data_IF_892689858182
#
_entry.id   IF_892689858182
#
_cell.length_a   1.000
_cell.length_b   1.000
_cell.length_c   1.000
_cell.angle_alpha   90.00
_cell.angle_beta   90.00
_cell.angle_gamma   90.00
#
_symmetry.space_group_name_H-M   'P 1'
#
loop_
_entity.id
_entity.type
_entity.pdbx_description
1 polymer ?
#
# COMPACT_ATOMS: atom_id res chain seq x y z
N UNK A 1 -19.01 -12.19 4.12
CA UNK A 1 -18.02 -11.77 3.26
C UNK A 1 -17.90 -10.33 2.94
N UNK A 2 -17.34 -9.47 3.77
CA UNK A 2 -16.86 -7.84 3.19
C UNK A 2 -16.56 -7.75 1.59
N UNK A 3 -17.51 -7.36 0.83
CA UNK A 3 -17.06 -7.37 -0.85
C UNK A 3 -15.25 -6.69 -0.78
N UNK A 4 -14.92 -7.34 -1.50
CA UNK A 4 -13.12 -6.70 -2.13
C UNK A 4 -13.22 -5.23 -2.43
N UNK A 5 -12.57 -4.69 -2.16
CA UNK A 5 -12.12 -3.21 -2.71
C UNK A 5 -11.36 -3.19 -4.27
N UNK A 6 -11.05 -3.83 -4.61
CA UNK A 6 -9.90 -4.16 -6.16
C UNK A 6 -9.88 -6.33 -5.73
N UNK A 7 -9.82 -6.72 -7.17
CA UNK A 7 -8.63 -7.62 -7.29
C UNK A 7 -7.22 -7.55 -7.74
N UNK A 8 -6.36 -8.26 -7.70
CA UNK A 8 -5.49 -8.15 -8.70
C UNK A 8 -3.99 -7.41 -8.02
N UNK A 9 -3.20 -6.68 -8.92
CA UNK A 9 -2.24 -6.19 -8.40
C UNK A 9 -2.57 -4.68 -8.42
N UNK A 10 -2.18 -4.03 -7.00
CA UNK A 10 -2.57 -2.46 -7.12
C UNK A 10 -1.14 -2.06 -6.49
N UNK A 11 -1.00 -1.13 -6.74
CA UNK A 11 0.41 -0.28 -6.46
C UNK A 11 0.39 0.47 -5.30
N UNK A 12 1.49 0.27 -4.20
CA UNK A 12 2.20 1.27 -3.42
C UNK A 12 2.95 2.23 -3.74
N UNK A 13 2.22 3.68 -4.14
CA UNK A 13 3.09 4.03 -5.13
C UNK A 13 4.17 5.01 -4.52
N UNK A 14 5.39 5.12 -4.91
CA UNK A 14 6.37 5.96 -4.81
C UNK A 14 5.70 7.84 -5.01
N UNK A 15 6.25 8.68 -4.07
CA UNK A 15 5.99 9.70 -4.17
C UNK A 15 7.37 10.60 -4.59
N UNK A 16 6.93 11.43 -5.93
CA UNK A 16 8.66 11.93 -6.34
C UNK A 16 8.37 13.57 -5.57
N UNK A 17 9.89 13.83 -5.10
CA UNK A 17 9.88 14.89 -4.60
C UNK A 17 11.26 15.78 -5.41
N UNK A 18 11.54 17.15 -5.70
CA UNK A 18 12.48 18.02 -6.25
C UNK A 18 13.36 17.80 -5.59
N UNK A 19 14.58 18.41 -5.92
CA UNK A 19 15.72 18.47 -5.19
C UNK A 19 15.84 19.30 -4.32
N UNK A 20 14.89 20.51 -3.84
CA UNK A 20 14.53 21.41 -2.58
C UNK A 20 13.66 20.66 -1.88
N UNK A 21 13.08 19.21 -1.84
CA UNK A 21 12.33 18.71 -1.10
C UNK A 21 10.69 19.14 -1.33
N UNK A 22 10.38 19.90 -2.49
CA UNK A 22 9.00 20.13 -2.90
C UNK A 22 8.53 18.96 -3.05
N UNK A 23 7.00 18.62 -2.89
CA UNK A 23 6.14 17.60 -3.59
C UNK A 23 5.94 17.24 -4.78
N UNK A 24 6.28 16.94 -5.83
CA UNK A 24 5.75 16.70 -7.63
C UNK A 24 4.77 16.06 -7.35
N UNK A 25 3.63 16.53 -7.14
CA UNK A 25 1.83 16.21 -7.19
C UNK A 25 1.44 15.42 -8.48
N UNK A 26 1.68 16.11 -9.65
CA UNK A 26 1.86 16.01 -11.21
C UNK A 26 2.16 15.07 -11.17
N UNK A 27 4.05 14.65 -11.21
CA UNK A 27 4.61 13.69 -11.95
C UNK A 27 4.20 12.37 -11.06
N UNK A 28 3.81 12.36 -9.81
CA UNK A 28 3.38 11.53 -9.13
C UNK A 28 2.16 10.83 -9.41
N UNK A 29 1.12 11.79 -9.92
CA UNK A 29 0.09 11.16 -10.72
C UNK A 29 -0.01 10.62 -11.79
N UNK A 30 0.67 11.66 -12.84
CA UNK A 30 1.16 10.98 -14.13
C UNK A 30 1.61 9.20 -13.89
N UNK A 31 2.50 9.01 -12.91
CA UNK A 31 3.06 7.72 -12.51
C UNK A 31 1.99 6.98 -12.19
N UNK A 32 1.06 7.23 -11.60
CA UNK A 32 0.04 6.92 -10.87
C UNK A 32 -0.57 6.18 -12.16
N UNK A 33 -1.26 7.48 -13.57
CA UNK A 33 -2.38 7.06 -14.67
C UNK A 33 -1.37 5.96 -15.63
N UNK A 34 0.28 5.97 -15.69
CA UNK A 34 0.74 4.93 -16.42
C UNK A 34 0.18 3.76 -15.64
N UNK A 35 0.78 3.42 -14.75
CA UNK A 35 0.77 1.76 -14.07
C UNK A 35 -0.59 1.54 -14.10
N UNK A 36 -1.61 2.35 -14.10
CA UNK A 36 -3.17 1.72 -13.96
C UNK A 36 -3.52 1.07 -15.79
N UNK A 37 -2.86 1.99 -16.55
CA UNK A 37 -3.02 1.69 -18.35
C UNK A 37 -2.26 0.52 -18.22
N UNK A 38 -1.21 0.03 -17.55
CA UNK A 38 -0.33 -1.22 -17.69
C UNK A 38 -1.57 -2.32 -16.90
N UNK A 39 -2.13 -1.91 -16.23
CA UNK A 39 -3.27 -3.04 -15.57
C UNK A 39 -2.98 -2.84 -13.76
N UNK A 40 -2.62 -2.45 -13.46
CA UNK A 40 -2.61 -1.78 -12.02
C UNK A 40 -4.26 -1.73 -11.70
N UNK A 41 -4.62 -2.27 -10.97
CA UNK A 41 -5.79 -2.13 -10.13
C UNK A 41 -6.51 -1.22 -9.11
N UNK A 42 -5.36 -0.64 -8.30
CA UNK A 42 -6.10 -0.23 -7.21
C UNK A 42 -4.30 1.01 -6.81
N UNK A 43 -4.34 2.36 -6.35
CA UNK A 43 -3.21 3.03 -6.49
C UNK A 43 -3.18 3.18 -4.69
N UNK A 44 -2.02 3.15 -3.85
CA UNK A 44 -1.81 3.44 -2.66
C UNK A 44 -0.89 4.42 -2.32
N UNK A 45 -1.70 6.16 -2.28
CA UNK A 45 -0.74 6.81 -2.07
C UNK A 45 -0.39 7.34 -0.92
N UNK A 46 0.97 8.07 -0.34
CA UNK A 46 1.53 7.76 1.11
C UNK A 46 1.46 6.85 1.87
N UNK A 47 2.07 5.81 1.28
CA UNK A 47 2.00 4.82 2.16
C UNK A 47 3.40 4.56 2.68
N UNK A 48 3.84 3.75 3.19
CA UNK A 48 5.51 3.22 3.05
C UNK A 48 6.26 3.58 2.43
N UNK A 49 6.00 3.35 0.51
CA UNK A 49 6.57 2.98 -0.39
C UNK A 49 6.31 4.79 -0.39
N UNK A 50 5.74 5.30 -0.55
CA UNK A 50 5.39 6.72 -0.86
C UNK A 50 6.18 7.53 0.53
N UNK A 51 7.15 7.11 1.19
CA UNK A 51 7.30 8.06 2.25
C UNK A 51 6.26 8.71 3.05
N UNK A 52 5.24 8.12 3.79
CA UNK A 52 4.51 8.43 4.72
C UNK A 52 5.39 9.27 5.82
N UNK A 53 6.52 8.92 6.37
CA UNK A 53 7.15 9.50 7.38
C UNK A 53 7.11 11.26 7.52
N UNK A 54 7.79 11.49 6.02
CA UNK A 54 7.91 12.99 5.63
C UNK A 54 6.84 13.75 5.01
N UNK A 55 5.47 12.97 5.03
CA UNK A 55 4.36 13.79 4.09
C UNK A 55 3.42 13.84 5.61
N UNK A 56 2.71 15.42 5.41
CA UNK A 56 2.13 15.69 6.57
C UNK A 56 0.63 15.52 5.69
N UNK A 57 -0.49 15.77 6.96
CA UNK A 57 -1.81 15.46 6.53
C UNK A 57 -2.54 16.27 5.24
N UNK A 58 -2.39 17.52 5.13
CA UNK A 58 -2.46 18.18 3.82
C UNK A 58 -2.04 17.74 2.73
N UNK A 59 -0.72 17.57 2.36
CA UNK A 59 -0.19 16.29 1.25
C UNK A 59 -0.63 15.30 0.84
N UNK A 60 -1.19 14.56 1.57
CA UNK A 60 -1.50 13.40 1.84
C UNK A 60 -2.82 13.57 1.08
N UNK A 61 -4.28 14.19 1.25
CA UNK A 61 -5.04 14.23 1.12
C UNK A 61 -4.80 15.48 -0.28
N UNK A 62 -4.07 16.25 -0.86
CA UNK A 62 -3.75 16.48 -1.88
C UNK A 62 -3.42 15.47 -3.22
N UNK A 63 -2.62 14.50 -2.45
CA UNK A 63 -1.66 13.54 -3.88
C UNK A 63 -3.08 12.91 -3.86
N UNK A 64 -4.11 12.63 -2.51
CA UNK A 64 -5.33 11.55 -3.06
C UNK A 64 -6.28 12.17 -3.94
N UNK A 65 -6.55 13.29 -3.30
CA UNK A 65 -7.67 13.88 -4.50
C UNK A 65 -7.02 14.38 -5.68
N UNK A 66 -5.83 14.57 -6.60
CA UNK A 66 -5.22 14.83 -7.92
C UNK A 66 -4.74 13.10 -8.09
N UNK A 67 -4.59 12.55 -7.57
CA UNK A 67 -5.05 10.84 -7.69
C UNK A 67 -6.21 10.06 -8.16
N UNK A 68 -7.01 10.57 -7.16
CA UNK A 68 -8.40 10.32 -7.51
C UNK A 68 -9.23 11.02 -8.54
N UNK A 69 -8.61 12.03 -8.68
CA UNK A 69 -9.52 13.19 -9.97
C UNK A 69 -8.85 12.57 -11.42
N UNK A 70 -7.45 12.55 -11.63
CA UNK A 70 -6.55 11.85 -13.10
C UNK A 70 -7.39 10.56 -13.11
N UNK A 71 -7.70 9.58 -12.46
CA UNK A 71 -7.97 7.86 -12.54
C UNK A 71 -9.66 7.93 -12.46
N UNK A 72 -10.22 9.09 -12.37
CA UNK A 72 -11.79 9.16 -12.79
C UNK A 72 -11.57 7.63 -12.61
N UNK A 73 -12.03 6.99 -11.68
CA UNK A 73 -12.89 5.97 -11.05
C UNK A 73 -11.87 4.70 -11.63
N UNK A 74 -10.71 4.85 -12.60
CA UNK A 74 -10.47 3.71 -13.54
C UNK A 74 -9.48 2.79 -12.36
N UNK A 75 -9.44 3.00 -11.04
CA UNK A 75 -8.80 2.30 -10.00
C UNK A 75 -9.40 3.07 -8.86
N UNK A 76 -9.74 2.25 -7.81
CA UNK A 76 -9.89 2.68 -6.06
C UNK A 76 -8.60 4.03 -5.82
N UNK A 77 -8.47 5.10 -5.07
CA UNK A 77 -7.06 5.40 -4.64
C UNK A 77 -7.47 4.95 -2.83
N UNK A 78 -6.36 4.55 -2.53
CA UNK A 78 -5.89 4.45 -0.78
C UNK A 78 -4.98 5.04 -0.33
N UNK A 79 -5.83 5.83 0.48
CA UNK A 79 -4.58 7.22 1.65
C UNK A 79 -4.02 6.29 2.53
N UNK A 80 -2.28 6.53 2.66
CA UNK A 80 -1.99 5.70 3.88
C UNK A 80 -2.40 6.68 5.16
N UNK A 81 -2.19 6.30 6.09
CA UNK A 81 -2.16 6.89 6.99
C UNK A 81 -0.87 6.91 8.47
N UNK A 82 0.15 5.81 7.95
CA UNK A 82 0.86 5.67 8.82
C UNK A 82 1.69 6.54 9.15
N UNK A 83 2.54 6.17 9.79
CA UNK A 83 3.41 7.29 10.38
C UNK A 83 2.82 8.68 11.41
N UNK A 84 1.40 8.67 11.37
CA UNK A 84 0.76 10.39 11.87
C UNK A 84 0.65 9.51 13.16
N UNK A 85 0.52 10.59 14.33
CA UNK A 85 -0.15 10.52 15.11
C UNK A 85 -1.51 10.72 16.02
N UNK A 86 -2.46 10.24 16.56
CA UNK A 86 -3.72 10.02 16.51
C UNK A 86 -4.46 11.20 16.27
N UNK A 87 -4.20 12.04 16.64
CA UNK A 87 -4.84 13.62 15.95
C UNK A 87 -4.61 13.68 14.24
N UNK A 88 -3.40 13.67 13.78
CA UNK A 88 -3.50 13.48 12.85
C UNK A 88 -4.46 12.35 11.46
N UNK A 89 -4.05 11.11 12.39
CA UNK A 89 -4.52 10.10 11.62
C UNK A 89 -6.14 10.42 11.65
N UNK A 90 -6.87 10.19 12.53
CA UNK A 90 -8.10 10.75 12.37
C UNK A 90 -8.79 12.08 11.62
N UNK A 91 -7.79 13.18 11.79
CA UNK A 91 -8.18 14.51 10.69
C UNK A 91 -7.72 13.47 9.22
N UNK A 92 -7.00 12.75 8.60
CA UNK A 92 -6.79 12.45 7.68
C UNK A 92 -7.99 11.31 7.22
N UNK A 93 -8.77 10.48 8.14
CA UNK A 93 -9.10 9.37 7.48
C UNK A 93 -10.62 10.28 7.90
N UNK A 94 -11.16 10.89 8.47
CA UNK A 94 -12.36 12.34 8.44
C UNK A 94 -12.62 12.92 7.41
N UNK A 95 -11.42 13.33 6.88
CA UNK A 95 -11.02 14.00 5.52
C UNK A 95 -10.91 13.26 4.27
N UNK A 96 -10.51 11.96 4.26
CA UNK A 96 -10.02 11.23 3.06
C UNK A 96 -11.26 10.59 2.05
N UNK A 97 -12.55 10.70 2.43
CA UNK A 97 -13.72 10.36 1.65
C UNK A 97 -13.86 11.51 0.54
N UNK A 98 -13.81 12.93 1.13
CA UNK A 98 -14.12 13.77 0.57
C UNK A 98 -12.86 14.30 -0.31
N UNK A 99 -11.85 13.74 -0.24
CA UNK A 99 -10.58 13.85 -1.23
C UNK A 99 -10.51 12.66 -1.90
N UNK A 100 -11.53 11.63 -2.92
CA UNK A 100 -11.72 11.00 -3.28
C UNK A 100 -11.09 9.32 -3.08
N UNK A 101 -10.71 9.14 -1.83
CA UNK A 101 -10.21 8.20 -1.28
C UNK A 101 -11.91 6.93 -1.20
N UNK A 102 -10.87 5.93 -1.97
CA UNK A 102 -12.01 4.55 -1.67
C UNK A 102 -11.57 3.97 -0.32
N UNK A 103 -10.72 3.86 -0.07
CA UNK A 103 -10.19 3.67 1.92
C UNK A 103 -8.83 4.19 2.52
N UNK A 104 -8.71 3.80 3.93
CA UNK A 104 -7.52 4.16 4.13
C UNK A 104 -7.12 2.93 4.61
N UNK A 105 -5.35 2.95 4.62
CA UNK A 105 -4.81 1.78 4.58
C UNK A 105 -3.91 2.49 5.97
N UNK A 106 -4.67 1.52 7.22
CA UNK A 106 -3.60 2.23 8.53
C UNK A 106 -2.85 1.18 8.91
N UNK A 107 -1.55 1.34 9.07
CA UNK A 107 -0.43 0.64 9.59
C UNK A 107 -0.53 0.79 11.28
N UNK A 108 -0.64 -0.85 11.73
CA UNK A 108 -0.56 -0.74 13.00
C UNK A 108 0.08 -0.12 13.85
N UNK A 109 -0.23 0.49 15.39
CA UNK A 109 0.75 1.28 15.99
C UNK A 109 1.49 -0.06 16.62
N UNK A 110 2.89 0.88 16.75
CA UNK A 110 4.31 0.31 16.99
C UNK A 110 3.88 0.08 18.70
N UNK A 111 4.53 -1.52 19.04
CA UNK A 111 4.79 -1.94 19.92
C UNK A 111 3.32 -1.72 20.97
N UNK A 112 2.42 -2.04 20.47
CA UNK A 112 1.08 -1.82 20.80
C UNK A 112 0.94 -3.51 21.71
N UNK A 113 0.33 -3.38 22.77
CA UNK A 113 -0.31 -4.84 23.49
C UNK A 113 -1.24 -5.20 22.42
N UNK A 114 -1.93 -4.23 22.20
CA UNK A 114 -3.78 -4.57 21.66
C UNK A 114 -3.54 -3.88 20.53
N UNK A 115 -4.12 -4.07 19.52
CA UNK A 115 -3.99 -3.28 18.35
C UNK A 115 -5.71 -3.36 18.30
N UNK A 116 -6.71 -3.29 18.90
CA UNK A 116 -7.68 -3.40 18.80
C UNK A 116 -8.61 -1.49 18.90
N UNK A 117 -8.24 -0.83 20.09
CA UNK A 117 -8.46 0.64 20.13
C UNK A 117 -7.93 1.49 18.77
N UNK A 118 -6.77 0.90 18.63
CA UNK A 118 -6.47 1.94 17.39
C UNK A 118 -7.37 1.55 16.49
N UNK A 119 -8.06 0.72 15.94
CA UNK A 119 -8.74 0.24 14.67
C UNK A 119 -10.05 0.93 14.63
N UNK A 120 -10.51 0.46 15.72
CA UNK A 120 -11.93 1.06 16.64
C UNK A 120 -11.87 2.59 16.42
N UNK A 121 -10.97 3.65 17.09
CA UNK A 121 -10.87 4.58 17.24
C UNK A 121 -10.65 4.98 15.92
N UNK A 122 -10.01 4.70 14.30
CA UNK A 122 -9.84 4.90 13.11
C UNK A 122 -11.27 4.28 12.54
N UNK A 123 -12.01 3.76 12.44
CA UNK A 123 -13.44 3.05 12.16
C UNK A 123 -14.55 3.92 12.59
N UNK A 124 -14.02 4.99 13.22
CA UNK A 124 -15.38 5.80 14.45
C UNK A 124 -14.82 7.37 13.88
N UNK A 125 -13.93 7.06 13.13
CA UNK A 125 -13.61 8.65 12.13
C UNK A 125 -14.30 8.13 10.87
N UNK A 126 -13.95 6.95 9.97
CA UNK A 126 -13.77 6.99 8.64
C UNK A 126 -15.72 6.72 8.46
N UNK A 127 -16.41 7.00 9.34
CA UNK A 127 -17.80 6.55 8.69
C UNK A 127 -17.93 5.73 7.58
N UNK A 128 -18.35 5.90 6.56
CA UNK A 128 -18.75 3.83 5.64
C UNK A 128 -16.95 4.37 4.67
N UNK A 129 -16.07 5.10 4.91
CA UNK A 129 -14.88 4.82 4.16
C UNK A 129 -14.39 3.41 4.43
N UNK A 130 -13.35 2.31 3.49
CA UNK A 130 -13.26 1.68 4.07
C UNK A 130 -11.84 1.59 5.13
N UNK A 131 -11.74 0.98 5.93
CA UNK A 131 -10.16 0.77 6.68
C UNK A 131 -10.11 -0.29 6.51
N UNK A 132 -8.26 -0.33 5.32
CA UNK A 132 -7.60 -1.55 5.36
C UNK A 132 -6.55 -1.50 6.35
N UNK A 133 -6.95 -2.93 7.45
CA UNK A 133 -5.44 -3.03 8.24
C UNK A 133 -3.88 -3.60 7.40
N UNK A 134 -3.12 -3.00 8.03
CA UNK A 134 -1.38 -2.69 7.24
C UNK A 134 -0.60 -3.36 8.46
N UNK A 135 -0.52 -5.09 8.28
CA UNK A 135 0.49 -5.69 9.22
C UNK A 135 1.96 -5.39 8.04
N UNK A 136 2.95 -4.79 8.99
CA UNK A 136 4.30 -4.47 8.27
C UNK A 136 5.19 -4.55 9.55
N UNK A 137 5.71 -5.39 10.45
CA UNK A 137 6.19 -5.81 11.35
C UNK A 137 7.93 -5.07 11.51
N UNK A 138 8.14 -4.85 10.34
CA UNK A 138 10.04 -4.48 10.14
C UNK A 138 9.80 -3.02 10.41
N UNK A 139 8.21 -2.39 10.18
CA UNK A 139 8.13 -0.96 10.30
C UNK A 139 7.99 -0.65 11.67
N UNK A 140 6.33 -1.19 11.98
CA UNK A 140 5.64 -1.19 13.00
C UNK A 140 5.53 -2.74 13.97
N UNK A 141 6.65 -3.10 14.30
CA UNK A 141 6.59 -4.33 15.84
C UNK A 141 5.72 -4.39 16.32
N UNK A 142 5.33 -5.24 16.72
CA UNK A 142 5.16 -6.76 15.97
C UNK A 142 4.05 -6.93 15.27
N UNK A 143 3.51 -5.58 15.31
CA UNK A 143 2.14 -5.83 14.10
C UNK A 143 0.95 -6.14 14.77
N UNK A 144 -0.08 -6.94 13.29
CA UNK A 144 -1.38 -7.54 13.98
C UNK A 144 -1.37 -8.67 14.49
N UNK A 145 -1.90 -9.77 15.38
CA UNK A 145 -1.48 -10.84 15.30
C UNK A 145 -2.74 -11.32 15.15
N UNK A 146 -2.77 -12.42 13.91
CA UNK A 146 -3.79 -13.45 13.15
C UNK A 146 -5.10 -13.44 13.78
N UNK A 147 -4.82 -13.88 15.12
CA UNK A 147 -6.15 -14.02 15.77
C UNK A 147 -6.97 -13.50 16.43
N UNK A 148 -6.35 -11.96 15.96
CA UNK A 148 -7.44 -10.37 16.12
C UNK A 148 -8.14 -10.28 14.94
N UNK A 149 -7.73 -10.43 13.67
CA UNK A 149 -8.44 -9.88 12.45
C UNK A 149 -9.36 -9.96 12.46
N UNK A 150 -10.24 -11.57 12.61
CA UNK A 150 -11.24 -11.25 12.10
C UNK A 150 -12.31 -10.51 13.42
N UNK A 151 -11.71 -9.61 14.26
CA UNK A 151 -12.26 -8.93 15.34
C UNK A 151 -12.33 -7.73 15.20
N UNK A 152 -11.32 -7.37 14.29
CA UNK A 152 -10.81 -6.16 13.99
C UNK A 152 -12.53 -5.01 12.92
N UNK A 153 -12.69 -3.83 13.30
CA UNK A 153 -13.49 -3.12 12.40
C UNK A 153 -12.90 -2.93 10.97
N UNK A 154 -12.49 -4.00 10.42
CA UNK A 154 -11.48 -3.41 8.98
C UNK A 154 -12.45 -4.01 7.65
N UNK A 155 -12.12 -3.38 6.23
CA UNK A 155 -12.88 -4.01 5.23
C UNK A 155 -11.74 -4.71 4.15
N UNK A 156 -10.54 -5.13 5.33
CA UNK A 156 -9.22 -6.26 4.56
C UNK A 156 -7.82 -6.09 5.22
N UNK A 157 -7.21 -7.43 4.75
CA UNK A 157 -5.93 -6.88 5.48
C UNK A 157 -4.43 -6.55 4.35
N UNK A 158 -3.85 -6.24 4.64
CA UNK A 158 -2.78 -6.16 3.87
C UNK A 158 -1.34 -6.01 4.32
N UNK A 159 -1.04 -7.58 4.26
CA UNK A 159 0.44 -8.23 5.14
C UNK A 159 1.80 -7.90 4.37
N UNK A 160 2.11 -7.36 4.78
CA UNK A 160 3.90 -7.02 4.32
C UNK A 160 5.17 -7.91 5.29
N UNK A 161 4.49 -8.77 5.68
CA UNK A 161 5.49 -9.78 6.44
C UNK A 161 6.93 -10.17 5.59
N UNK A 162 6.15 -10.91 4.38
CA UNK A 162 6.79 -11.54 3.37
C UNK A 162 6.65 -12.96 3.83
N UNK A 163 6.34 -13.47 5.13
CA UNK A 163 5.74 -14.61 5.17
C UNK A 163 4.77 -15.52 5.01
N UNK A 164 5.34 -16.52 4.28
CA UNK A 164 4.38 -17.74 3.94
C UNK A 164 3.36 -18.26 4.42
N UNK A 165 4.21 -18.55 6.05
CA UNK A 165 3.56 -19.22 6.62
C UNK A 165 2.01 -18.55 7.46
N UNK A 166 2.55 -17.45 7.51
CA UNK A 166 1.73 -15.96 7.94
C UNK A 166 0.39 -15.88 6.99
N UNK A 167 1.05 -16.13 5.76
CA UNK A 167 -0.19 -15.95 4.74
C UNK A 167 -1.46 -16.66 5.01
N UNK A 168 -1.13 -18.36 5.16
CA UNK A 168 -1.16 -19.62 5.47
C UNK A 168 -2.30 -19.95 6.55
N UNK A 169 -1.99 -18.83 7.83
CA UNK A 169 -2.41 -19.16 8.51
C UNK A 169 -3.77 -17.64 8.31
N UNK A 170 -3.29 -16.59 8.31
CA UNK A 170 -4.28 -15.79 7.70
C UNK A 170 -5.35 -16.19 6.72
N UNK A 171 -5.03 -16.67 5.80
CA UNK A 171 -6.37 -17.33 4.87
C UNK A 171 -7.40 -18.58 5.40
N UNK A 172 -7.06 -19.05 6.54
CA UNK A 172 -7.37 -20.09 7.77
C UNK A 172 -8.19 -19.45 8.69
N UNK A 173 -7.77 -18.06 9.20
CA UNK A 173 -8.30 -17.55 10.83
C UNK A 173 -9.49 -15.71 10.07
N UNK A 174 -9.15 -15.36 8.57
CA UNK A 174 -9.98 -14.26 8.41
C UNK A 174 -10.65 -14.82 7.30
N UNK A 175 -11.94 -14.55 6.88
CA UNK A 175 -12.75 -14.26 5.79
C UNK A 175 -12.83 -13.30 4.96
N UNK A 176 -12.25 -12.32 5.32
CA UNK A 176 -12.19 -11.11 4.96
C UNK A 176 -10.86 -10.58 3.50
N UNK A 177 -10.82 -9.87 2.74
CA UNK A 177 -10.20 -8.97 1.73
C UNK A 177 -8.43 -9.03 2.03
N UNK A 178 -7.69 -10.44 1.49
CA UNK A 178 -6.36 -9.76 2.14
C UNK A 178 -5.36 -10.08 1.13
N UNK A 179 -4.53 -8.73 1.08
CA UNK A 179 -3.72 -8.04 -0.03
C UNK A 179 -2.56 -8.34 0.51
N UNK A 180 -1.33 -9.32 -0.30
CA UNK A 180 -0.09 -9.97 -0.13
C UNK A 180 0.67 -8.03 -0.33
N UNK A 181 1.69 -7.89 0.87
CA UNK A 181 2.84 -6.49 0.56
C UNK A 181 4.20 -7.20 -0.10
N UNK A 182 4.19 -8.08 -0.41
CA UNK A 182 5.94 -9.08 -0.50
C UNK A 182 6.19 -9.78 -2.33
N UNK A 183 6.70 -9.08 -3.33
CA UNK A 183 6.93 -9.62 -4.08
C UNK A 183 7.51 -11.29 -4.57
N UNK A 184 8.13 -11.06 -3.02
CA UNK A 184 8.86 -12.48 -3.13
C UNK A 184 7.81 -13.46 -3.35
N UNK A 185 6.97 -13.87 -3.26
CA UNK A 185 5.81 -14.95 -3.26
C UNK A 185 4.97 -14.59 -4.31
N UNK A 186 4.46 -13.83 -5.11
CA UNK A 186 3.09 -13.94 -5.72
C UNK A 186 2.50 -15.16 -6.44
N UNK A 187 3.24 -15.83 -7.00
CA UNK A 187 2.90 -16.87 -7.76
C UNK A 187 2.72 -18.08 -6.62
N UNK A 188 2.88 -18.09 -5.82
CA UNK A 188 2.36 -18.57 -4.44
C UNK A 188 0.94 -17.85 -3.69
N UNK A 189 1.13 -17.04 -3.93
CA UNK A 189 -0.05 -16.42 -3.15
C UNK A 189 -0.78 -15.98 -3.79
N UNK A 190 -1.13 -15.77 -5.39
CA UNK A 190 -2.94 -15.50 -5.56
C UNK A 190 -3.36 -17.32 -5.70
N UNK A 191 -2.61 -17.43 -6.31
CA UNK A 191 -3.17 -19.48 -6.16
C UNK A 191 -3.67 -20.14 -4.58
N UNK A 192 -2.83 -19.28 -4.01
CA UNK A 192 -3.64 -19.94 -2.46
C UNK A 192 -4.79 -19.15 -1.89
N UNK A 193 -5.54 -18.17 -2.63
CA UNK A 193 -6.59 -17.45 -2.51
C UNK A 193 -6.33 -15.91 -1.78
N UNK A 194 -5.13 -15.41 -2.01
CA UNK A 194 -4.92 -13.90 -1.92
C UNK A 194 -5.85 -13.18 -2.53
N UNK A 195 -6.28 -12.22 -2.27
CA UNK A 195 -7.57 -10.96 -2.75
C UNK A 195 -6.95 -10.29 -3.88
N UNK A 196 -5.63 -10.21 -3.51
CA UNK A 196 -4.92 -9.32 -4.11
C UNK A 196 -3.57 -9.36 -3.92
N UNK A 197 -2.85 -7.75 -4.37
CA UNK A 197 -1.58 -7.39 -3.85
C UNK A 197 -1.17 -5.89 -3.89
N UNK A 198 -0.30 -5.83 -2.91
CA UNK A 198 -0.28 -3.98 -2.89
C UNK A 198 1.32 -3.93 -2.65
N UNK A 199 2.04 -3.47 -3.68
CA UNK A 199 3.25 -3.57 -4.02
C UNK A 199 4.06 -2.17 -4.77
N UNK A 200 5.32 -2.69 -3.72
CA UNK A 200 6.43 -1.20 -4.03
C UNK A 200 7.08 -1.47 -5.40
N UNK A 201 6.94 -2.98 -6.03
CA UNK A 201 8.20 -3.41 -7.46
C UNK A 201 6.68 -2.88 -8.46
N UNK A 202 5.68 -3.21 -8.35
CA UNK A 202 5.05 -2.81 -9.49
C UNK A 202 5.05 -1.04 -9.75
N UNK A 203 6.08 -0.56 -9.06
CA UNK A 203 6.28 0.99 -9.70
C UNK A 203 7.33 0.66 -11.10
N UNK A 204 8.21 -0.53 -10.85
CA UNK A 204 9.35 -0.67 -12.15
C UNK A 204 9.02 -1.80 -12.68
N UNK A 205 7.96 -2.53 -12.45
CA UNK A 205 7.32 -4.02 -12.92
C UNK A 205 6.18 -4.29 -13.08
N UNK A 206 5.09 -3.71 -13.24
CA UNK A 206 3.70 -3.87 -13.17
C UNK A 206 3.49 -5.07 -13.85
N UNK A 207 3.48 -5.56 -15.08
CA UNK A 207 3.67 -6.83 -15.49
C UNK A 207 3.64 -7.92 -14.95
N UNK A 208 5.32 -8.26 -14.65
CA UNK A 208 5.45 -9.02 -13.92
C UNK A 208 5.18 -9.26 -12.80
N UNK A 209 4.26 -8.20 -11.68
CA UNK A 209 3.94 -8.69 -10.57
C UNK A 209 2.31 -8.98 -10.79
N UNK A 210 1.55 -8.45 -11.74
CA UNK A 210 0.42 -8.99 -12.41
C UNK A 210 0.39 -11.01 -12.74
N UNK A 211 1.39 -10.80 -13.83
CA UNK A 211 1.44 -12.28 -14.26
C UNK A 211 2.09 -13.65 -12.90
N UNK A 212 2.89 -12.66 -12.09
CA UNK A 212 3.55 -13.95 -10.94
C UNK A 212 1.74 -13.88 -9.77
N UNK A 213 1.18 -12.40 -10.02
CA UNK A 213 0.19 -12.94 -8.89
C UNK A 213 -0.43 -13.45 -9.92
N UNK A 214 -0.78 -13.96 -10.73
CA UNK A 214 -1.86 -14.84 -11.67
C UNK A 214 -0.92 -16.29 -11.48
N UNK A 215 -0.40 -16.57 -10.55
CA UNK A 215 0.71 -18.22 -10.65
C UNK A 215 2.04 -17.97 -11.84
N UNK A 216 1.83 -17.20 -12.45
CA UNK A 216 3.37 -17.73 -12.85
C UNK A 216 5.00 -17.26 -12.59
N UNK A 217 5.26 -18.82 -12.18
CA UNK A 217 6.61 -18.78 -11.89
C UNK A 217 7.69 -18.50 -12.75
N UNK A 218 7.47 -18.43 -14.13
CA UNK A 218 9.01 -17.60 -14.76
C UNK A 218 8.67 -16.26 -14.77
N UNK A 219 7.77 -15.39 -14.39
CA UNK A 219 7.45 -14.27 -14.17
C UNK A 219 7.88 -13.90 -12.67
N UNK A 220 7.50 -14.22 -11.80
CA UNK A 220 8.20 -14.82 -10.16
C UNK A 220 9.70 -14.61 -10.12
N UNK A 221 10.15 -15.66 -11.09
CA UNK A 221 11.83 -15.91 -11.03
C UNK A 221 12.19 -14.35 -11.66
N UNK A 222 11.62 -13.81 -12.52
CA UNK A 222 12.43 -12.61 -13.09
C UNK A 222 11.89 -11.56 -12.44
N UNK A 223 10.96 -11.16 -11.44
CA UNK A 223 11.02 -10.20 -10.22
C UNK A 223 12.09 -10.20 -9.62
N UNK A 224 12.69 -11.48 -9.56
CA UNK A 224 13.61 -11.46 -7.74
C UNK A 224 15.16 -10.56 -8.13
N UNK A 225 15.48 -9.95 -8.97
CA UNK A 225 16.45 -9.47 -8.76
C UNK A 225 15.88 -8.10 -8.47
N UNK A 226 15.06 -7.34 -9.22
CA UNK A 226 13.83 -6.02 -8.77
C UNK A 226 13.79 -6.13 -7.35
N UNK A 227 13.19 -7.08 -6.67
CA UNK A 227 12.86 -7.34 -5.53
C UNK A 227 14.21 -7.29 -4.50
N UNK A 228 15.23 -7.94 -5.04
CA UNK A 228 16.34 -7.49 -3.95
C UNK A 228 17.02 -6.18 -4.22
N UNK A 229 17.16 -5.66 -5.32
CA UNK A 229 17.08 -4.19 -5.48
C UNK A 229 16.41 -2.76 -4.83
N UNK A 230 15.42 -3.23 -4.79
CA UNK A 230 14.08 -2.16 -4.69
C UNK A 230 14.51 -2.30 -3.18
N UNK A 231 14.68 -3.34 -2.22
CA UNK A 231 14.92 -3.56 -0.81
C UNK A 231 16.46 -3.08 -0.55
N UNK A 232 17.09 -2.64 -0.95
CA UNK A 232 18.42 -2.15 -0.42
C UNK A 232 18.01 -0.50 -0.51
N UNK A 233 18.02 0.08 1.09
CA UNK A 233 17.99 1.32 1.08
C UNK A 233 16.86 1.44 0.66
N UNK A 234 15.83 1.27 0.91
CA UNK A 234 14.97 1.23 0.67
C UNK A 234 13.91 2.68 1.49
N UNK A 235 13.34 3.78 0.62
CA UNK A 235 12.62 3.14 -0.38
C UNK A 235 13.85 4.28 -1.51
N UNK A 236 14.85 4.82 -1.59
CA UNK A 236 15.65 5.10 -2.16
C UNK A 236 16.01 4.52 -3.40
N UNK A 237 16.55 2.75 -2.46
CA UNK A 237 16.83 1.95 -4.09
C UNK A 237 15.95 1.63 -5.14
N UNK A 238 14.62 1.62 -4.86
CA UNK A 238 13.43 1.99 -5.36
C UNK A 238 13.39 2.52 -6.59
N UNK A 239 13.22 3.74 -5.89
CA UNK A 239 13.31 5.49 -6.45
C UNK A 239 14.56 5.44 -7.42
N UNK A 240 16.01 5.29 -7.59
CA UNK A 240 16.89 4.88 -8.17
C UNK A 240 16.30 3.96 -9.53
N UNK A 241 16.16 2.93 -8.81
CA UNK A 241 15.65 1.92 -10.23
C UNK A 241 14.80 2.74 -11.04
N UNK A 242 13.51 2.81 -10.73
CA UNK A 242 12.71 3.82 -11.86
C UNK A 242 13.75 4.84 -12.03
N UNK A 243 13.97 5.81 -11.32
CA UNK A 243 15.20 6.74 -12.26
C UNK A 243 15.89 5.96 -13.62
N UNK A 244 16.74 5.12 -13.47
CA UNK A 244 17.34 4.71 -14.72
C UNK A 244 16.14 3.70 -15.50
N UNK A 245 14.84 3.43 -15.20
CA UNK A 245 14.31 2.45 -16.39
C UNK A 245 13.56 3.77 -16.89
N UNK A 246 12.66 4.74 -16.22
CA UNK A 246 11.96 5.63 -16.74
C UNK A 246 11.84 7.66 -16.59
N UNK A 247 13.24 7.84 -16.28
CA UNK A 247 13.68 9.32 -15.96
C UNK A 247 13.05 9.94 -14.72
N UNK A 248 12.34 9.14 -14.04
CA UNK A 248 12.03 9.96 -13.11
C UNK A 248 12.83 10.36 -11.86
N UNK A 249 12.41 11.55 -11.01
CA UNK A 249 13.13 12.25 -9.74
C UNK A 249 13.45 11.35 -9.24
N UNK A 250 14.96 11.20 -8.83
CA UNK A 250 15.02 10.23 -7.63
C UNK A 250 15.03 10.10 -6.30
N UNK A 251 14.51 11.81 -6.05
CA UNK A 251 15.02 12.34 -4.72
C UNK A 251 14.25 11.72 -3.69
N UNK A 252 14.44 11.42 -2.44
CA UNK A 252 14.46 10.93 -0.78
C UNK A 252 14.01 12.23 -0.05
N UNK A 253 12.55 12.25 0.44
CA UNK A 253 12.68 13.11 1.47
C UNK A 253 12.79 12.79 2.61
N UNK A 254 13.97 13.81 3.27
CA UNK A 254 14.44 13.66 4.87
C UNK A 254 13.38 13.67 5.71
N UNK A 255 12.51 12.91 6.29
CA UNK A 255 11.59 13.26 7.28
C UNK A 255 12.15 14.02 8.80
#
# INVERSE_FOLDING_TARGET
>A
MAAALFTGAGVALVTFFGDDGRLLVEETVEHAVDLVERGITAVVVSGTTGESWALDVDERLELCAAAAEALDGRAPVVVGSGHLDDEGAARLVGAAADAGAAAVLALSPPHADDVRPHYEALAAHAGDLAVLAYHFPAVSPPGIPVEVLAELPIAGVKDSSGDAGRLVAELGAYDGPLYVGSSAYLALAGPLGATGAILSLANTDPEGCIAALAGDMEAQRALLPGHRESRVDFPAGLKRRLARLAGTPPAVRAG
#
